data_IF_537365720698
#
_entry.id   IF_537365720698
#
_cell.length_a   1.000
_cell.length_b   1.000
_cell.length_c   1.000
_cell.angle_alpha   90.00
_cell.angle_beta   90.00
_cell.angle_gamma   90.00
#
_symmetry.space_group_name_H-M   'P 1'
#
loop_
_entity.id
_entity.type
_entity.pdbx_description
1 polymer ?
#
# COMPACT_ATOMS: atom_id res chain seq x y z
N UNK A 1 7.20 8.86 -37.25
CA UNK A 1 6.59 9.13 -36.41
C UNK A 1 7.84 10.06 -35.83
N UNK A 2 7.89 11.62 -35.81
CA UNK A 2 8.46 12.23 -35.36
C UNK A 2 8.28 12.79 -33.75
N UNK A 3 9.31 12.29 -32.31
CA UNK A 3 9.09 13.07 -31.29
C UNK A 3 9.13 14.12 -31.02
N UNK A 4 8.24 14.51 -30.22
CA UNK A 4 8.04 15.92 -29.87
C UNK A 4 9.22 16.38 -29.13
N UNK A 5 10.57 16.49 -29.64
CA UNK A 5 11.92 17.62 -28.62
C UNK A 5 11.09 19.15 -29.07
N UNK A 6 10.46 19.41 -28.71
CA UNK A 6 10.03 21.47 -29.13
C UNK A 6 11.09 21.66 -28.41
N UNK A 7 12.11 22.17 -29.03
CA UNK A 7 13.56 22.94 -29.28
C UNK A 7 12.96 24.27 -29.22
N UNK A 8 12.51 24.90 -28.12
CA UNK A 8 12.32 25.91 -27.58
C UNK A 8 13.11 26.74 -27.10
N UNK A 9 14.40 27.36 -27.65
CA UNK A 9 15.34 28.47 -27.07
C UNK A 9 16.37 27.00 -26.32
N UNK A 10 18.00 27.45 -26.39
CA UNK A 10 18.69 26.75 -25.71
C UNK A 10 18.88 26.29 -24.26
N UNK A 11 17.57 25.99 -23.88
CA UNK A 11 17.64 25.87 -22.62
C UNK A 11 17.36 23.87 -22.42
N UNK A 12 18.84 23.48 -21.69
CA UNK A 12 18.45 22.11 -21.13
C UNK A 12 17.30 21.69 -20.72
N UNK A 13 16.98 21.16 -21.26
CA UNK A 13 15.48 20.63 -20.21
C UNK A 13 16.16 19.34 -19.61
N UNK A 14 15.84 19.58 -18.19
CA UNK A 14 16.64 18.27 -17.24
C UNK A 14 15.44 17.49 -17.13
N UNK A 15 15.64 15.70 -17.07
CA UNK A 15 15.13 14.76 -17.36
C UNK A 15 13.58 14.52 -16.24
N UNK A 16 13.61 15.26 -15.35
CA UNK A 16 12.57 15.39 -14.32
C UNK A 16 11.25 16.59 -14.88
N UNK A 17 11.90 17.29 -15.90
CA UNK A 17 10.68 18.01 -16.56
C UNK A 17 10.17 17.38 -17.63
N UNK A 18 11.03 16.44 -18.38
CA UNK A 18 10.12 15.23 -19.68
C UNK A 18 9.44 14.62 -18.89
N UNK A 19 9.89 13.92 -17.30
CA UNK A 19 8.83 13.25 -16.66
C UNK A 19 7.56 13.55 -16.22
N UNK A 20 7.89 15.16 -15.65
CA UNK A 20 6.42 15.90 -15.09
C UNK A 20 5.42 16.28 -16.44
N UNK A 21 6.07 16.72 -17.06
CA UNK A 21 5.19 16.68 -18.97
C UNK A 21 4.36 15.53 -19.11
N UNK A 22 5.23 14.79 -19.41
CA UNK A 22 4.64 13.57 -19.56
C UNK A 22 3.42 12.70 -18.82
N UNK A 23 3.92 12.82 -17.46
CA UNK A 23 2.79 12.51 -16.22
C UNK A 23 1.41 13.68 -16.40
N UNK A 24 1.61 14.76 -16.40
CA UNK A 24 0.21 15.89 -17.30
C UNK A 24 -0.51 15.23 -17.86
N UNK A 25 -0.27 14.56 -18.94
CA UNK A 25 -1.06 13.90 -19.98
C UNK A 25 -1.57 12.60 -19.53
N UNK A 26 -0.86 11.66 -18.85
CA UNK A 26 -1.21 10.26 -18.11
C UNK A 26 -3.15 10.53 -17.45
N UNK A 27 -3.59 9.56 -17.74
CA UNK A 27 -4.74 9.92 -17.03
C UNK A 27 -4.73 7.99 -16.94
N UNK A 28 -5.55 7.98 -15.23
CA UNK A 28 -5.67 6.76 -15.14
C UNK A 28 -4.56 5.90 -13.52
N UNK A 29 -4.08 5.11 -13.43
CA UNK A 29 -3.18 4.32 -12.40
C UNK A 29 -2.41 3.20 -12.66
N UNK A 30 -0.53 4.10 -12.61
CA UNK A 30 0.43 3.42 -12.96
C UNK A 30 1.28 3.57 -12.13
N UNK A 31 2.39 2.75 -12.31
CA UNK A 31 3.84 2.77 -11.11
C UNK A 31 4.87 3.09 -12.73
N UNK A 32 5.44 3.75 -12.67
CA UNK A 32 6.24 4.15 -13.98
C UNK A 32 7.98 4.59 -13.65
N UNK A 33 9.10 3.43 -14.08
CA UNK A 33 10.12 3.93 -13.94
C UNK A 33 10.70 4.29 -15.40
N UNK A 34 11.44 5.52 -15.48
CA UNK A 34 11.99 5.75 -16.66
C UNK A 34 13.28 6.38 -16.70
N UNK A 35 14.13 5.46 -17.62
CA UNK A 35 15.87 5.78 -18.05
C UNK A 35 15.90 5.96 -19.25
N UNK A 36 16.90 6.67 -19.35
CA UNK A 36 17.02 7.25 -20.70
C UNK A 36 18.48 7.31 -21.35
N UNK A 37 18.84 7.11 -22.20
CA UNK A 37 20.43 7.43 -22.99
C UNK A 37 20.74 8.84 -22.84
N UNK A 38 19.70 9.78 -23.18
CA UNK A 38 19.79 11.12 -22.76
C UNK A 38 20.79 11.52 -21.70
N UNK A 39 19.79 11.06 -20.55
CA UNK A 39 19.66 11.29 -19.37
C UNK A 39 21.06 10.26 -18.69
N UNK A 40 22.09 10.15 -18.88
CA UNK A 40 22.91 8.80 -17.98
C UNK A 40 22.95 9.03 -16.42
N UNK A 41 23.18 8.06 -16.12
CA UNK A 41 23.04 7.90 -14.44
C UNK A 41 21.86 8.57 -13.89
N UNK A 42 20.92 8.81 -15.04
CA UNK A 42 19.15 9.03 -14.04
C UNK A 42 18.35 8.43 -14.15
N UNK A 43 17.52 8.51 -12.97
CA UNK A 43 16.71 7.17 -13.00
C UNK A 43 15.75 7.86 -12.39
N UNK A 44 14.35 8.27 -12.92
CA UNK A 44 13.27 8.78 -12.18
C UNK A 44 11.89 7.39 -11.98
N UNK A 45 11.18 7.87 -10.94
CA UNK A 45 10.37 6.98 -10.86
C UNK A 45 8.85 7.38 -10.11
N UNK A 46 7.69 7.03 -10.48
CA UNK A 46 6.42 7.67 -10.09
C UNK A 46 5.79 6.92 -10.10
N UNK A 47 4.54 7.17 -9.16
CA UNK A 47 3.26 6.25 -9.06
C UNK A 47 1.81 7.21 -8.84
N UNK A 48 0.72 6.62 -9.40
CA UNK A 48 -0.60 7.39 -9.33
C UNK A 48 -1.44 5.57 -9.18
N UNK A 49 -2.15 5.26 -7.77
CA UNK A 49 -3.02 4.45 -7.55
C UNK A 49 -2.61 2.88 -7.72
N UNK A 50 -1.39 2.92 -8.00
CA UNK A 50 -0.31 1.42 -8.06
C UNK A 50 0.65 1.82 -7.16
N UNK A 51 1.20 0.07 -6.57
CA UNK A 51 2.12 0.39 -5.90
C UNK A 51 3.13 0.48 -6.35
N UNK A 52 4.64 0.75 -5.48
CA UNK A 52 6.17 1.08 -5.76
C UNK A 52 6.57 1.63 -4.52
N UNK A 53 7.61 0.80 -4.03
CA UNK A 53 8.47 1.02 -3.48
C UNK A 53 10.04 1.51 -3.53
N UNK A 54 10.83 1.91 -2.73
CA UNK A 54 12.19 1.80 -2.90
C UNK A 54 12.65 1.26 -1.70
N UNK A 55 13.45 -0.20 -2.03
CA UNK A 55 14.45 -0.83 -1.16
C UNK A 55 15.90 0.01 -1.24
N UNK A 56 16.43 0.45 0.20
CA UNK A 56 18.23 0.50 0.06
C UNK A 56 18.83 -0.22 0.98
N UNK A 57 20.04 -0.88 -0.04
CA UNK A 57 21.40 -1.76 0.71
C UNK A 57 22.34 -0.81 0.40
N UNK A 58 22.86 -0.95 1.58
CA UNK A 58 24.34 -0.15 1.76
C UNK A 58 25.11 -1.13 2.05
N UNK A 59 26.33 -0.93 1.51
CA UNK A 59 27.78 -2.21 0.91
C UNK A 59 28.22 -2.15 2.13
N UNK A 60 28.71 -1.31 3.14
CA UNK A 60 29.17 -1.43 3.77
C UNK A 60 28.57 -1.18 5.46
N UNK A 61 28.19 -2.67 5.66
CA UNK A 61 27.63 -2.82 7.35
C UNK A 61 29.05 -3.46 8.08
N UNK A 62 29.75 -2.64 8.69
CA UNK A 62 30.35 -3.43 10.38
C UNK A 62 29.65 -4.23 10.56
N UNK A 63 29.78 -5.48 10.68
CA UNK A 63 29.06 -6.18 11.75
C UNK A 63 29.34 -5.44 13.06
N UNK A 64 28.28 -5.10 13.86
CA UNK A 64 28.44 -4.87 15.14
C UNK A 64 26.93 -4.33 15.54
N UNK A 65 25.89 -4.55 16.31
CA UNK A 65 24.89 -4.82 16.96
C UNK A 65 24.65 -2.85 17.34
N UNK A 66 23.39 -2.92 17.02
CA UNK A 66 22.67 -1.30 17.62
C UNK A 66 23.04 -0.39 18.14
N UNK A 67 22.95 0.79 16.86
CA UNK A 67 22.26 1.85 17.44
C UNK A 67 21.52 2.56 16.95
N UNK A 68 20.88 3.59 17.71
CA UNK A 68 19.64 4.60 17.66
C UNK A 68 19.80 5.33 16.05
N UNK A 69 18.64 5.27 15.05
CA UNK A 69 18.76 5.74 13.90
C UNK A 69 18.59 7.12 14.69
N UNK A 70 19.68 7.98 14.35
CA UNK A 70 19.78 9.56 14.58
C UNK A 70 19.39 10.40 13.24
N UNK A 71 18.37 11.46 12.85
CA UNK A 71 18.62 11.69 11.45
C UNK A 71 19.27 12.96 11.20
N UNK A 72 19.62 12.77 9.85
CA UNK A 72 20.08 14.14 8.93
C UNK A 72 20.62 13.83 7.38
N UNK A 73 19.86 14.46 6.76
CA UNK A 73 19.61 14.17 5.60
C UNK A 73 20.29 12.90 4.27
N UNK A 74 19.05 12.64 3.85
CA UNK A 74 18.95 12.05 2.61
C UNK A 74 19.93 13.19 1.75
N UNK A 75 21.01 12.60 1.94
CA UNK A 75 22.52 12.44 0.63
C UNK A 75 23.81 12.42 1.82
N UNK A 76 24.11 11.53 0.68
CA UNK A 76 25.92 11.25 1.35
C UNK A 76 26.71 12.14 1.92
N UNK A 77 27.12 11.99 3.05
CA UNK A 77 28.22 12.21 3.64
C UNK A 77 28.97 11.15 3.88
N UNK A 78 28.95 10.05 3.90
CA UNK A 78 29.48 9.20 4.06
C UNK A 78 30.21 8.14 3.29
N UNK A 79 29.91 8.48 1.64
CA UNK A 79 31.28 8.08 0.58
C UNK A 79 30.73 6.71 0.56
N UNK A 80 30.03 6.21 1.18
CA UNK A 80 29.50 4.22 0.92
C UNK A 80 28.95 4.07 -0.62
N UNK A 81 29.08 2.99 -1.11
CA UNK A 81 28.77 2.58 -2.32
C UNK A 81 26.92 2.09 -1.72
N UNK A 82 26.01 2.20 -2.13
CA UNK A 82 24.79 1.89 -1.97
C UNK A 82 24.42 0.79 -3.26
N UNK A 83 23.01 -0.12 -2.90
CA UNK A 83 22.14 -0.53 -3.80
C UNK A 83 20.66 -0.11 -3.75
N UNK A 84 20.06 0.50 -4.85
CA UNK A 84 19.08 0.66 -4.97
C UNK A 84 17.78 0.51 -5.70
N UNK A 85 16.83 -0.52 -4.90
CA UNK A 85 15.66 -1.24 -5.61
C UNK A 85 14.18 -0.86 -5.82
N UNK A 86 13.31 -0.51 -7.10
CA UNK A 86 12.75 0.17 -7.39
C UNK A 86 11.97 -1.44 -7.48
N UNK A 87 10.18 -1.38 -6.86
CA UNK A 87 9.75 -2.64 -7.47
C UNK A 87 7.78 -2.11 -6.88
N UNK A 88 7.36 -2.86 -7.44
CA UNK A 88 5.79 -2.46 -7.37
C UNK A 88 5.42 -3.42 -6.00
N UNK A 89 6.54 -4.86 -5.65
CA UNK A 89 6.22 -5.39 -4.34
C UNK A 89 7.18 -5.76 -3.61
N UNK A 90 6.93 -6.03 -2.30
CA UNK A 90 7.62 -5.84 -1.31
C UNK A 90 8.79 -7.20 -1.20
N UNK A 91 8.52 -7.79 -2.32
CA UNK A 91 8.48 -9.67 -1.94
C UNK A 91 10.14 -9.34 -2.97
N UNK A 92 9.81 -9.16 -4.17
CA UNK A 92 11.21 -8.72 -5.11
C UNK A 92 12.12 -7.59 -4.09
N UNK A 93 12.12 -7.22 -3.26
CA UNK A 93 13.13 -6.39 -2.55
C UNK A 93 13.67 -6.60 -1.18
N UNK A 94 13.04 -8.00 -0.98
CA UNK A 94 13.32 -8.48 0.90
C UNK A 94 14.49 -9.45 1.47
N UNK A 95 14.70 -9.92 -0.43
CA UNK A 95 16.08 -10.67 -0.79
C UNK A 95 17.12 -9.83 -0.43
N UNK A 96 17.04 -8.84 -1.06
CA UNK A 96 18.08 -7.62 -0.91
C UNK A 96 18.10 -6.87 0.24
N UNK A 97 17.06 -5.99 0.55
CA UNK A 97 16.92 -5.37 2.01
C UNK A 97 15.59 -5.58 2.61
N UNK A 98 15.77 -5.15 3.54
CA UNK A 98 14.75 -5.05 4.80
C UNK A 98 14.06 -3.26 4.85
N UNK A 99 15.46 -2.85 4.42
CA UNK A 99 14.83 -0.81 4.54
C UNK A 99 14.18 -0.39 3.26
N UNK A 100 13.27 -0.02 3.22
CA UNK A 100 12.07 0.05 2.39
C UNK A 100 11.34 1.47 2.29
N UNK A 101 10.92 2.31 1.50
CA UNK A 101 10.34 3.36 1.12
C UNK A 101 9.45 3.43 0.61
N UNK A 102 8.20 3.56 0.82
CA UNK A 102 6.43 3.39 0.12
C UNK A 102 6.26 4.89 -0.19
N UNK A 103 6.40 4.79 -1.81
CA UNK A 103 6.14 5.82 -2.49
C UNK A 103 4.39 5.58 -2.87
N UNK A 104 4.24 7.64 -2.38
CA UNK A 104 2.75 7.95 -2.01
C UNK A 104 2.46 8.41 -3.43
N UNK A 105 1.28 8.68 -3.93
CA UNK A 105 0.53 9.19 -5.06
C UNK A 105 1.02 10.56 -5.05
N UNK A 106 1.53 11.08 -6.17
CA UNK A 106 1.63 12.76 -6.78
C UNK A 106 3.29 12.52 -6.50
N UNK A 107 3.99 11.55 -5.92
CA UNK A 107 5.57 11.74 -5.77
C UNK A 107 6.13 10.91 -6.99
N UNK A 108 7.23 12.12 -7.25
CA UNK A 108 8.54 11.63 -8.18
C UNK A 108 9.74 11.10 -7.20
N UNK A 109 10.12 10.10 -7.31
CA UNK A 109 11.46 9.97 -6.73
C UNK A 109 12.82 10.01 -8.04
N UNK A 110 13.60 11.08 -7.53
CA UNK A 110 14.55 11.09 -8.79
C UNK A 110 16.04 10.62 -8.28
N UNK A 111 16.37 9.74 -9.30
CA UNK A 111 18.03 8.94 -8.52
C UNK A 111 18.83 9.90 -9.69
N UNK A 112 19.90 10.64 -9.14
CA UNK A 112 20.74 10.95 -9.82
C UNK A 112 22.48 10.81 -9.39
N UNK A 113 22.93 10.81 -9.90
CA UNK A 113 24.59 10.33 -9.73
C UNK A 113 24.51 9.76 -8.70
N UNK A 114 23.65 8.46 -7.55
CA UNK A 114 23.91 7.93 -7.04
C UNK A 114 23.03 8.90 -5.46
N UNK A 115 22.29 9.78 -5.54
CA UNK A 115 21.67 10.70 -4.19
C UNK A 115 20.18 9.65 -4.94
N UNK A 116 19.26 10.01 -4.09
CA UNK A 116 18.17 9.74 -4.06
C UNK A 116 17.52 11.41 -3.48
N UNK A 117 16.18 11.76 -4.03
CA UNK A 117 15.61 12.97 -4.22
C UNK A 117 14.05 12.02 -4.51
N UNK A 118 13.15 12.98 -3.38
CA UNK A 118 11.78 12.70 -3.14
C UNK A 118 11.19 13.91 -3.49
N UNK A 119 10.24 14.35 -4.86
CA UNK A 119 9.63 15.53 -5.23
C UNK A 119 8.13 15.05 -5.10
N UNK A 120 7.48 16.23 -4.45
CA UNK A 120 5.74 15.94 -4.51
C UNK A 120 5.67 17.18 -4.90
N UNK A 121 4.99 17.03 -6.18
CA UNK A 121 4.37 18.10 -7.40
C UNK A 121 2.82 18.30 -6.77
N UNK A 122 2.51 19.11 -6.78
CA UNK A 122 0.82 19.71 -6.49
C UNK A 122 -0.01 20.16 -7.71
N UNK A 123 -0.78 19.07 -7.86
CA UNK A 123 -1.51 19.33 -8.83
C UNK A 123 -2.58 20.17 -8.88
N UNK A 124 -2.37 21.48 -9.08
CA UNK A 124 -2.92 23.00 -9.05
C UNK A 124 -3.97 22.57 -10.57
N UNK A 125 -5.08 21.96 -10.21
CA UNK A 125 -6.51 21.01 -11.01
C UNK A 125 -6.88 22.45 -11.06
N UNK A 126 -6.66 23.62 -11.45
CA UNK A 126 -7.10 25.17 -11.55
C UNK A 126 -7.15 25.98 -12.23
N UNK A 127 -7.58 25.87 -13.67
CA UNK A 127 -7.77 26.90 -14.93
C UNK A 127 -6.50 26.33 -15.82
N UNK A 128 -7.20 26.36 -16.94
CA UNK A 128 -6.20 25.96 -18.46
C UNK A 128 -4.95 27.19 -18.44
N UNK A 129 -3.66 26.69 -17.98
CA UNK A 129 -2.55 27.88 -17.81
C UNK A 129 -1.92 27.66 -16.03
N UNK A 130 -2.03 26.54 -15.47
CA UNK A 130 -1.39 26.48 -14.34
C UNK A 130 0.32 26.11 -14.75
N UNK A 131 1.00 27.06 -14.01
CA UNK A 131 2.51 26.65 -13.81
C UNK A 131 2.47 26.16 -13.33
N UNK A 132 3.52 24.84 -12.92
CA UNK A 132 3.99 24.30 -11.83
C UNK A 132 4.51 24.78 -10.79
N UNK A 133 3.39 24.92 -9.33
CA UNK A 133 3.48 25.44 -8.16
C UNK A 133 5.18 24.52 -7.88
N UNK A 134 6.23 25.01 -6.49
CA UNK A 134 7.44 24.93 -6.65
C UNK A 134 7.41 23.23 -6.40
N UNK A 135 8.04 22.55 -6.31
CA UNK A 135 8.53 21.17 -6.36
C UNK A 135 9.42 21.02 -4.88
N UNK A 136 8.77 20.65 -3.77
CA UNK A 136 8.25 21.00 -2.46
C UNK A 136 9.52 19.22 -2.77
N UNK A 137 10.93 19.13 -1.83
CA UNK A 137 11.61 18.26 -1.18
C UNK A 137 10.81 17.55 -0.19
N UNK A 138 9.79 16.08 -0.14
CA UNK A 138 9.74 16.10 1.00
C UNK A 138 10.88 14.63 1.53
N UNK A 139 10.51 14.39 3.18
CA UNK A 139 11.32 13.66 3.80
C UNK A 139 10.66 12.66 4.28
N UNK A 140 11.25 11.54 4.04
CA UNK A 140 10.43 10.37 4.52
C UNK A 140 11.00 9.70 5.32
N UNK A 141 10.48 8.84 6.42
CA UNK A 141 11.22 7.72 6.93
C UNK A 141 11.20 6.36 6.58
N UNK A 142 12.52 5.94 6.56
CA UNK A 142 12.47 3.95 5.87
C UNK A 142 11.89 3.58 7.04
N UNK A 143 10.98 2.81 6.19
CA UNK A 143 10.46 1.48 6.96
C UNK A 143 11.30 0.41 6.92
N UNK A 144 10.80 -0.76 8.02
CA UNK A 144 11.67 -1.96 8.06
C UNK A 144 10.58 -3.01 7.83
N UNK A 145 10.84 -3.78 6.50
CA UNK A 145 9.73 -5.11 6.70
C UNK A 145 9.80 -5.72 7.67
N UNK A 146 8.77 -5.80 7.85
CA UNK A 146 8.65 -7.08 9.35
C UNK A 146 8.91 -8.65 8.54
N UNK A 147 8.37 -8.32 7.13
CA UNK A 147 8.74 -9.79 6.34
C UNK A 147 10.08 -10.89 6.68
N UNK A 148 9.99 -12.11 6.94
CA UNK A 148 11.19 -13.03 6.70
C UNK A 148 11.04 -13.75 5.29
N UNK A 149 12.69 -13.84 5.04
CA UNK A 149 12.47 -13.97 3.91
C UNK A 149 11.92 -15.42 2.78
N UNK A 150 12.21 -16.39 4.43
CA UNK A 150 11.75 -17.44 4.32
C UNK A 150 10.17 -17.81 4.34
N UNK A 151 9.86 -16.85 4.83
CA UNK A 151 8.27 -16.82 4.06
C UNK A 151 7.87 -16.72 2.70
N UNK A 152 8.57 -16.23 2.09
CA UNK A 152 8.75 -16.07 0.46
C UNK A 152 8.94 -17.15 -0.32
N UNK A 153 10.07 -17.94 0.35
CA UNK A 153 10.48 -19.26 -0.06
C UNK A 153 9.50 -20.11 0.13
N UNK A 154 9.68 -21.52 -0.96
CA UNK A 154 8.63 -22.40 -1.26
C UNK A 154 9.01 -23.72 -0.10
N UNK A 155 10.57 -23.61 0.54
CA UNK A 155 10.84 -24.25 1.35
C UNK A 155 10.95 -25.96 0.93
N UNK A 156 10.64 -26.56 1.69
CA UNK A 156 10.30 -28.44 0.96
C UNK A 156 9.05 -28.28 0.73
N UNK A 157 8.71 -27.59 0.01
CA UNK A 157 6.84 -28.12 -0.80
C UNK A 157 7.70 -27.89 -2.09
N UNK A 158 6.56 -28.31 -2.62
CA UNK A 158 6.82 -28.09 -4.62
C UNK A 158 6.41 -27.12 -5.09
N UNK A 159 5.59 -26.87 -4.98
CA UNK A 159 4.07 -25.63 -5.02
C UNK A 159 3.82 -24.73 -3.54
N UNK A 160 3.60 -23.85 -3.93
CA UNK A 160 3.28 -22.51 -2.86
C UNK A 160 1.81 -22.49 -2.54
N UNK A 161 1.07 -22.93 -3.27
CA UNK A 161 -0.15 -23.38 -2.44
C UNK A 161 -0.10 -24.84 -1.76
N UNK A 162 0.36 -25.80 -1.38
CA UNK A 162 0.92 -26.73 -1.04
C UNK A 162 1.39 -26.17 0.37
N UNK A 163 2.33 -25.14 0.42
CA UNK A 163 2.89 -24.71 1.33
C UNK A 163 2.03 -24.08 2.31
N UNK A 164 1.84 -23.46 1.24
CA UNK A 164 0.34 -22.20 2.28
C UNK A 164 -1.17 -23.36 3.23
N UNK A 165 -1.23 -24.41 2.06
CA UNK A 165 -2.28 -25.42 2.61
C UNK A 165 -1.71 -25.70 3.78
N UNK A 166 -0.39 -26.24 4.34
CA UNK A 166 -0.06 -26.45 5.26
C UNK A 166 0.02 -25.94 6.71
N UNK A 167 1.01 -24.28 6.00
CA UNK A 167 1.08 -23.80 6.92
C UNK A 167 -0.61 -23.07 7.73
N UNK A 168 -1.42 -23.34 6.83
CA UNK A 168 -2.80 -22.69 8.11
C UNK A 168 -2.70 -22.73 9.56
N UNK A 169 -2.37 -23.88 10.23
CA UNK A 169 -2.03 -24.08 11.59
C UNK A 169 -1.39 -22.83 12.24
N UNK A 170 0.07 -22.76 11.43
CA UNK A 170 0.63 -21.15 12.01
C UNK A 170 -0.27 -20.21 11.78
N UNK A 171 -0.37 -20.09 10.84
CA UNK A 171 -1.46 -18.59 10.14
C UNK A 171 -2.45 -18.44 11.12
N UNK A 172 -3.10 -19.17 11.50
CA UNK A 172 -4.56 -19.28 12.27
C UNK A 172 -3.85 -18.57 13.89
N UNK A 173 -2.30 -19.69 14.47
CA UNK A 173 -1.48 -18.99 15.54
C UNK A 173 -1.29 -17.67 15.37
N UNK A 174 -0.88 -17.30 14.61
CA UNK A 174 -0.47 -15.77 14.12
C UNK A 174 -1.74 -14.98 13.98
N UNK A 175 -3.04 -15.07 13.08
CA UNK A 175 -3.84 -14.49 13.42
C UNK A 175 -4.49 -14.13 14.73
N UNK A 176 -4.60 -15.24 15.54
CA UNK A 176 -5.04 -14.94 16.60
C UNK A 176 -4.15 -13.61 18.19
N UNK A 177 -2.53 -14.08 17.82
CA UNK A 177 -1.84 -13.60 18.51
C UNK A 177 -1.86 -11.95 18.88
N UNK A 178 -1.76 -11.92 20.19
CA UNK A 178 -2.33 -10.38 20.82
C UNK A 178 -3.52 -10.03 21.11
N UNK A 179 -4.55 -10.93 20.29
CA UNK A 179 -6.13 -10.53 19.92
C UNK A 179 -6.93 -11.45 20.87
N UNK A 180 -6.21 -12.56 21.51
CA UNK A 180 -6.98 -13.47 22.10
C UNK A 180 -6.16 -13.15 23.77
N UNK A 181 -6.83 -12.44 24.93
CA UNK A 181 -6.55 -12.37 25.84
C UNK A 181 -6.59 -13.41 27.04
N UNK A 182 -6.04 -14.06 27.00
CA UNK A 182 -6.22 -15.13 28.69
C UNK A 182 -5.56 -14.41 29.46
N UNK A 183 -6.60 -13.88 30.34
CA UNK A 183 -5.92 -13.28 31.92
C UNK A 183 -6.06 -14.88 32.43
N UNK A 184 -5.55 -14.88 33.80
CA UNK A 184 -4.83 -16.16 34.20
C UNK A 184 -6.51 -16.72 35.05
N UNK A 185 -5.86 -17.93 35.91
CA UNK A 185 -7.03 -18.93 35.91
C UNK A 185 -8.43 -18.39 36.19
N UNK A 186 -9.27 -17.22 36.68
CA UNK A 186 -9.75 -17.61 37.37
C UNK A 186 -10.40 -15.93 36.66
N UNK A 187 -10.25 -15.39 35.56
CA UNK A 187 -11.03 -14.48 34.69
C UNK A 187 -11.49 -14.90 33.56
N UNK A 188 -12.64 -14.25 32.78
CA UNK A 188 -13.53 -14.51 31.37
C UNK A 188 -12.76 -14.18 30.69
N UNK A 189 -12.25 -15.02 29.31
CA UNK A 189 -11.37 -14.92 28.06
C UNK A 189 -12.05 -13.77 27.19
N UNK A 190 -11.47 -12.89 26.71
CA UNK A 190 -11.24 -11.34 26.23
C UNK A 190 -10.88 -11.32 24.84
N UNK A 191 -11.62 -11.13 23.72
CA UNK A 191 -10.85 -10.60 22.33
C UNK A 191 -10.95 -8.79 22.42
N UNK A 192 -9.73 -8.86 22.02
CA UNK A 192 -9.68 -7.35 22.08
C UNK A 192 -9.06 -7.21 20.35
N UNK A 193 -9.49 -6.46 19.39
CA UNK A 193 -9.16 -6.05 18.46
C UNK A 193 -8.73 -4.56 18.12
N UNK A 194 -7.61 -4.57 18.46
CA UNK A 194 -6.82 -3.13 18.64
C UNK A 194 -6.81 -1.79 17.65
N UNK A 195 -7.37 -2.50 15.90
CA UNK A 195 -7.76 -1.34 14.95
C UNK A 195 -9.19 -1.18 15.24
N UNK A 196 -9.61 -2.23 15.88
CA UNK A 196 -11.32 -1.81 16.02
C UNK A 196 -12.01 -1.03 17.32
N UNK A 197 -11.14 -1.05 18.55
CA UNK A 197 -11.38 -0.79 19.83
C UNK A 197 -12.22 0.87 19.69
N UNK A 198 -11.71 1.79 19.36
CA UNK A 198 -12.06 2.98 19.19
C UNK A 198 -13.36 3.10 18.27
N UNK A 199 -13.57 2.18 17.25
CA UNK A 199 -15.09 1.99 16.42
C UNK A 199 -16.43 1.17 16.89
N UNK A 200 -15.81 0.31 17.85
CA UNK A 200 -16.41 -0.95 18.38
C UNK A 200 -17.90 -0.16 19.01
N UNK A 201 -18.35 1.38 19.35
CA UNK A 201 -19.53 1.79 20.09
C UNK A 201 -20.27 1.73 18.91
N UNK A 202 -19.65 2.53 17.99
CA UNK A 202 -20.52 2.76 16.27
C UNK A 202 -21.13 1.59 15.38
N UNK A 203 -19.88 0.70 15.45
CA UNK A 203 -20.25 -0.62 15.05
C UNK A 203 -21.87 -1.55 15.75
N UNK A 204 -21.70 -1.35 16.53
CA UNK A 204 -22.39 -1.98 17.37
C UNK A 204 -23.76 -1.27 17.46
N UNK A 205 -24.22 0.21 17.28
CA UNK A 205 -25.26 0.91 16.65
C UNK A 205 -25.74 0.91 15.31
N UNK A 206 -24.68 0.29 14.14
CA UNK A 206 -25.06 0.25 12.77
C UNK A 206 -26.66 -0.98 12.78
N UNK A 207 -27.05 -0.05 11.70
CA UNK A 207 -28.45 -0.72 11.01
C UNK A 207 -28.08 -1.94 10.80
N UNK A 208 -27.27 -2.11 9.92
CA UNK A 208 -27.02 -3.76 9.02
C UNK A 208 -25.05 -3.27 9.07
N UNK A 209 -24.81 -4.39 8.87
CA UNK A 209 -23.09 -4.83 8.48
C UNK A 209 -23.41 -5.76 6.90
N UNK A 210 -22.49 -4.63 6.33
CA UNK A 210 -22.11 -4.94 5.04
C UNK A 210 -20.89 -5.56 4.72
N UNK A 211 -20.52 -6.86 3.98
CA UNK A 211 -19.01 -7.11 3.66
C UNK A 211 -19.16 -7.31 2.03
N UNK A 212 -18.19 -6.53 1.66
CA UNK A 212 -18.02 -6.50 0.52
C UNK A 212 -16.65 -7.08 -0.14
N UNK A 213 -16.69 -7.27 -0.85
CA UNK A 213 -15.29 -8.67 -1.92
C UNK A 213 -15.54 -8.84 -3.16
N UNK A 214 -14.47 -9.66 -3.24
CA UNK A 214 -14.74 -10.56 -4.80
C UNK A 214 -13.54 -12.00 -4.61
N UNK A 215 -14.26 -12.91 -5.42
CA UNK A 215 -14.04 -14.28 -5.13
C UNK A 215 -13.88 -15.03 -4.01
N UNK A 216 -13.00 -15.72 -3.25
CA UNK A 216 -12.78 -16.67 -2.48
C UNK A 216 -12.96 -15.09 -0.73
N UNK A 217 -12.27 -14.11 -1.30
CA UNK A 217 -12.53 -12.91 -0.15
C UNK A 217 -14.17 -12.77 0.16
N UNK A 218 -14.88 -13.02 -0.98
CA UNK A 218 -16.44 -13.09 -0.85
C UNK A 218 -16.85 -13.83 -0.17
N UNK A 219 -16.81 -15.25 -0.24
CA UNK A 219 -16.42 -16.75 0.67
C UNK A 219 -16.42 -17.02 1.51
N UNK A 220 -14.97 -16.40 2.17
CA UNK A 220 -14.87 -16.28 3.30
C UNK A 220 -15.92 -15.56 4.67
N UNK A 221 -16.23 -14.27 3.64
CA UNK A 221 -16.74 -13.48 4.60
C UNK A 221 -18.30 -13.79 4.77
N UNK A 222 -18.63 -14.34 3.33
CA UNK A 222 -20.57 -15.42 3.31
C UNK A 222 -20.38 -16.88 4.62
N UNK A 223 -19.25 -17.50 4.70
CA UNK A 223 -18.81 -18.33 5.68
C UNK A 223 -18.96 -18.01 7.59
N UNK A 224 -18.85 -16.74 7.57
CA UNK A 224 -18.35 -16.05 8.59
C UNK A 224 -19.99 -15.31 8.72
N UNK A 225 -20.62 -15.03 7.71
CA UNK A 225 -22.16 -14.44 8.37
C UNK A 225 -23.32 -14.79 9.49
N UNK A 226 -23.28 -16.43 9.17
CA UNK A 226 -24.46 -16.57 10.56
C UNK A 226 -23.86 -16.60 12.27
N UNK A 227 -22.95 -16.95 12.22
CA UNK A 227 -22.13 -16.71 13.12
C UNK A 227 -21.85 -15.04 13.21
N UNK A 228 -22.16 -14.14 12.80
CA UNK A 228 -21.88 -12.61 12.85
C UNK A 228 -23.09 -12.18 13.16
N UNK A 229 -23.74 -12.66 12.51
CA UNK A 229 -26.14 -12.16 12.76
C UNK A 229 -26.54 -12.86 13.94
N UNK A 230 -25.91 -14.35 14.33
CA UNK A 230 -26.13 -14.66 15.71
C UNK A 230 -25.88 -13.86 16.70
N UNK A 231 -24.20 -13.40 16.42
CA UNK A 231 -23.41 -13.11 17.58
C UNK A 231 -23.20 -11.74 17.81
N UNK A 232 -23.90 -10.98 17.17
CA UNK A 232 -24.12 -9.45 17.11
C UNK A 232 -25.50 -9.13 17.53
N UNK A 233 -26.82 -9.95 16.65
CA UNK A 233 -27.84 -9.12 16.58
C UNK A 233 -28.15 -8.00 15.52
N UNK A 234 -27.31 -8.25 14.79
CA UNK A 234 -27.21 -7.09 13.74
C UNK A 234 -27.33 -7.76 12.51
N UNK A 235 -28.60 -7.46 11.27
CA UNK A 235 -28.27 -7.56 10.01
C UNK A 235 -27.03 -8.09 9.05
N UNK A 236 -26.99 -8.80 8.68
CA UNK A 236 -25.54 -8.95 8.28
C UNK A 236 -25.68 -9.20 5.97
N UNK A 237 -25.28 -8.40 5.72
CA UNK A 237 -25.68 -8.65 4.25
C UNK A 237 -23.83 -8.51 3.42
N UNK A 238 -24.29 -9.97 2.76
CA UNK A 238 -23.36 -9.73 1.25
C UNK A 238 -23.49 -8.86 0.61
N UNK A 239 -21.97 -8.60 -0.43
CA UNK A 239 -21.77 -7.72 -1.48
C UNK A 239 -20.86 -8.38 -2.55
N UNK A 240 -20.93 -8.27 -3.28
CA UNK A 240 -20.05 -8.95 -4.57
C UNK A 240 -20.13 -7.25 -5.20
N UNK A 241 -18.40 -7.00 -5.12
CA UNK A 241 -17.82 -5.65 -5.23
C UNK A 241 -18.43 -5.21 -6.67
N UNK A 242 -18.22 -5.84 -7.87
CA UNK A 242 -18.91 -5.33 -9.10
C UNK A 242 -19.81 -4.84 -9.09
N UNK A 243 -20.66 -6.04 -8.45
CA UNK A 243 -22.10 -6.03 -8.45
C UNK A 243 -22.88 -5.20 -7.82
N UNK A 244 -22.27 -4.68 -7.13
CA UNK A 244 -22.93 -3.56 -6.24
C UNK A 244 -22.76 -1.73 -6.56
N UNK A 245 -21.51 -2.22 -7.72
CA UNK A 245 -21.05 -0.82 -8.78
C UNK A 245 -21.92 -0.52 -9.43
N UNK A 246 -22.02 -1.79 -9.90
CA UNK A 246 -23.07 -1.96 -11.47
C UNK A 246 -24.39 -1.54 -11.56
N UNK A 247 -24.63 -1.74 -10.16
CA UNK A 247 -26.25 -1.67 -9.90
C UNK A 247 -26.45 -0.36 -8.72
N UNK A 248 -25.51 0.63 -8.80
CA UNK A 248 -25.46 1.74 -7.51
C UNK A 248 -26.30 1.19 -5.80
N UNK A 249 -25.90 0.07 -5.64
CA UNK A 249 -26.60 -0.42 -4.52
C UNK A 249 -26.41 -0.01 -3.20
N UNK A 250 -27.17 0.14 -2.25
CA UNK A 250 -27.72 1.31 -1.37
C UNK A 250 -26.68 1.03 -0.34
N UNK A 251 -26.39 1.86 -0.17
CA UNK A 251 -25.45 2.16 1.08
C UNK A 251 -25.91 3.15 2.27
N UNK A 252 -25.78 3.41 2.90
CA UNK A 252 -26.35 4.22 4.14
C UNK A 252 -25.31 4.72 5.11
N UNK A 253 -25.35 6.10 5.64
CA UNK A 253 -24.86 6.12 6.64
C UNK A 253 -24.56 5.45 7.90
N UNK A 254 -25.43 4.78 8.48
CA UNK A 254 -26.07 4.31 9.88
C UNK A 254 -25.48 2.82 9.26
N UNK A 255 -25.00 2.18 8.20
CA UNK A 255 -24.20 1.29 7.77
C UNK A 255 -22.67 0.94 8.11
N UNK A 256 -22.24 -0.35 8.80
CA UNK A 256 -20.89 -0.64 8.86
C UNK A 256 -20.61 -1.45 7.45
N UNK A 257 -19.58 -0.90 6.57
CA UNK A 257 -19.25 -1.46 5.64
C UNK A 257 -18.20 -2.21 5.69
N UNK A 258 -18.01 -3.56 5.74
CA UNK A 258 -16.71 -4.34 5.42
C UNK A 258 -15.88 -4.74 4.32
N UNK A 259 -14.67 -4.62 4.10
CA UNK A 259 -13.95 -4.77 2.85
C UNK A 259 -13.32 -5.84 3.00
N UNK A 260 -13.31 -7.23 2.39
CA UNK A 260 -12.23 -8.34 2.25
C UNK A 260 -11.40 -8.57 1.56
N UNK A 261 -10.20 -8.19 1.49
CA UNK A 261 -9.07 -8.10 0.60
C UNK A 261 -7.79 -8.52 0.80
N UNK A 262 -7.34 -9.79 0.22
CA UNK A 262 -6.09 -10.49 0.85
C UNK A 262 -4.90 -9.71 0.05
N UNK A 263 -4.90 -8.69 -0.84
CA UNK A 263 -3.89 -7.65 -1.42
C UNK A 263 -4.28 -6.32 -0.71
N UNK A 264 -5.44 -6.06 -0.29
CA UNK A 264 -6.06 -4.56 -0.09
C UNK A 264 -6.00 -3.88 -1.46
N UNK A 265 -5.35 -3.90 -2.54
CA UNK A 265 -5.68 -3.73 -3.82
C UNK A 265 -6.84 -3.72 -5.41
N UNK A 266 -7.31 -5.06 -4.84
CA UNK A 266 -8.46 -5.29 -5.55
C UNK A 266 -9.53 -4.25 -6.22
N UNK A 267 -9.11 -4.00 -7.17
CA UNK A 267 -9.71 -2.73 -7.92
C UNK A 267 -11.70 -2.66 -7.51
N UNK A 268 -12.08 -3.62 -7.99
CA UNK A 268 -13.95 -3.21 -7.73
C UNK A 268 -14.44 -2.99 -6.31
N UNK A 269 -13.06 -3.90 -4.93
CA UNK A 269 -13.38 -3.36 -3.44
C UNK A 269 -12.64 -2.34 -3.10
N UNK A 270 -11.82 -1.52 -3.77
CA UNK A 270 -11.26 -0.26 -3.41
C UNK A 270 -12.27 0.95 -4.08
N UNK A 271 -12.87 0.55 -5.16
CA UNK A 271 -13.89 1.64 -6.29
C UNK A 271 -15.34 1.54 -4.87
N UNK A 272 -15.62 0.41 -4.66
CA UNK A 272 -16.50 -0.09 -3.47
C UNK A 272 -16.27 0.25 -1.84
N UNK A 273 -15.36 0.66 -2.11
CA UNK A 273 -14.82 1.62 -0.85
C UNK A 273 -14.89 2.74 -0.88
N UNK A 274 -14.51 3.38 -1.97
CA UNK A 274 -14.81 4.84 -2.03
C UNK A 274 -16.00 5.37 -1.95
N UNK A 275 -17.01 4.52 -2.80
CA UNK A 275 -19.02 4.57 -2.76
C UNK A 275 -19.47 4.44 -1.57
N UNK A 276 -18.92 3.44 -1.05
CA UNK A 276 -19.05 3.58 0.37
C UNK A 276 -19.06 4.60 1.47
N UNK A 277 -17.93 5.39 1.55
CA UNK A 277 -17.44 6.32 1.90
C UNK A 277 -18.13 7.89 1.55
N UNK A 278 -17.80 7.59 0.24
CA UNK A 278 -18.88 8.85 -0.17
C UNK A 278 -20.39 8.73 0.06
N UNK A 279 -20.91 7.56 0.45
CA UNK A 279 -22.48 7.20 1.18
C UNK A 279 -22.72 7.84 2.65
N UNK A 280 -21.36 7.84 3.02
CA UNK A 280 -21.13 7.93 4.58
C UNK A 280 -21.39 7.09 5.41
N UNK A 281 -20.79 5.86 5.18
CA UNK A 281 -21.00 4.66 5.79
C UNK A 281 -19.68 4.24 6.84
N UNK A 282 -19.43 3.57 7.83
CA UNK A 282 -18.43 3.51 8.67
C UNK A 282 -17.76 2.51 7.89
N UNK A 283 -16.53 2.55 7.23
CA UNK A 283 -15.41 1.61 6.58
C UNK A 283 -14.61 0.87 7.57
N UNK A 284 -14.39 -0.49 7.18
CA UNK A 284 -13.66 -1.11 7.76
C UNK A 284 -12.81 -2.31 6.74
N UNK A 285 -11.56 -2.13 7.04
CA UNK A 285 -10.55 -3.29 6.05
C UNK A 285 -10.39 -4.54 6.99
N UNK A 286 -10.54 -5.74 6.20
CA UNK A 286 -10.02 -6.80 6.72
C UNK A 286 -8.64 -7.44 5.27
N UNK A 287 -7.51 -6.97 5.42
CA UNK A 287 -6.55 -7.01 4.62
C UNK A 287 -5.34 -7.92 5.29
N UNK A 288 -4.53 -8.45 4.40
CA UNK A 288 -3.48 -9.27 4.57
C UNK A 288 -1.99 -8.76 3.87
N UNK A 289 -2.20 -7.31 3.41
CA UNK A 289 -1.35 -6.42 3.27
C UNK A 289 -1.25 -5.29 3.71
N UNK A 290 -0.38 -4.72 4.63
CA UNK A 290 0.19 -3.77 5.28
C UNK A 290 1.24 -2.80 4.94
#
# INVERSE_FOLDING_TARGET
MPFYFSRRGDQVVTFSQVVLEVMRHLEGAYALIFKSLHYPNELIACKRGSPLLLGVKELAENKENGSAFEENKFLSKDGKPKELFLSSDANAVVEHTKKVLVIEDGEVVHLKDGGVSILKYENDMGELGASLSRASSVRRALSVLEMEVEQINKGHYEHYMQKEIHEQPESLTTTMRGRLIRRGSSKSKSVLLGGLKDHLKTIRRSRRIVFIGCGTSYNAALAARPILEELSGIPVTMEIASDLLDREGPIYREDTAVFVSQSGETADTLLALQYALDNGALCVGITNTV
#
